data_IF_078656656056
#
_entry.id   IF_078656656056
#
_cell.length_a   1.000
_cell.length_b   1.000
_cell.length_c   1.000
_cell.angle_alpha   90.00
_cell.angle_beta   90.00
_cell.angle_gamma   90.00
#
_symmetry.space_group_name_H-M   'P 1'
#
loop_
_entity.id
_entity.type
_entity.pdbx_description
1 polymer ?
#
# COMPACT_ATOMS: atom_id res chain seq x y z
N UNK A 1 -1.40 -14.45 -3.13
CA UNK A 1 -1.78 -15.28 -3.86
C UNK A 1 -1.49 -16.00 -5.03
N UNK A 2 -0.45 -15.64 -5.70
CA UNK A 2 0.43 -16.25 -6.43
C UNK A 2 1.41 -16.98 -6.02
N UNK A 3 2.32 -16.67 -5.06
CA UNK A 3 3.39 -17.31 -4.30
C UNK A 3 2.42 -18.78 -3.86
N UNK A 4 1.38 -18.58 -3.30
CA UNK A 4 0.83 -19.97 -3.25
C UNK A 4 0.51 -20.96 -3.76
N UNK A 5 0.32 -20.66 -5.16
CA UNK A 5 -0.33 -21.03 -6.70
C UNK A 5 0.56 -21.56 -7.28
N UNK A 6 2.23 -20.94 -6.82
CA UNK A 6 3.54 -21.96 -7.15
C UNK A 6 3.56 -22.74 -6.85
N UNK A 7 3.50 -22.89 -4.98
CA UNK A 7 3.86 -23.70 -4.45
C UNK A 7 2.90 -24.91 -4.24
N UNK A 8 1.81 -25.29 -4.84
CA UNK A 8 0.63 -25.74 -5.41
C UNK A 8 1.45 -26.71 -6.67
N UNK A 9 1.59 -25.92 -7.47
CA UNK A 9 1.67 -26.64 -8.86
C UNK A 9 2.69 -27.32 -8.87
N UNK A 10 3.95 -27.12 -7.85
CA UNK A 10 5.21 -27.47 -7.41
C UNK A 10 4.76 -28.89 -6.85
N UNK A 11 3.81 -29.04 -5.99
CA UNK A 11 3.33 -30.34 -5.09
C UNK A 11 2.84 -31.55 -6.14
N UNK A 12 1.73 -30.63 -7.04
CA UNK A 12 1.13 -31.61 -7.57
C UNK A 12 0.69 -30.61 -8.91
N UNK A 13 0.69 -31.51 -10.35
CA UNK A 13 0.74 -30.71 -11.74
C UNK A 13 0.29 -31.67 -12.17
N UNK A 14 -0.26 -31.74 -13.80
CA UNK A 14 -1.15 -32.67 -14.40
C UNK A 14 0.00 -33.61 -15.50
N UNK A 15 1.10 -32.89 -15.35
CA UNK A 15 2.77 -33.48 -15.59
C UNK A 15 3.20 -34.10 -15.06
N UNK A 16 3.13 -34.71 -13.97
CA UNK A 16 3.69 -35.15 -12.84
C UNK A 16 4.11 -36.44 -13.68
N UNK A 17 3.70 -36.74 -14.98
CA UNK A 17 4.24 -38.04 -15.22
C UNK A 17 5.41 -38.47 -16.10
N UNK A 18 6.00 -36.68 -16.57
CA UNK A 18 7.59 -35.80 -17.05
C UNK A 18 8.10 -35.09 -16.15
N UNK A 19 7.13 -34.52 -15.37
CA UNK A 19 7.80 -33.28 -14.82
C UNK A 19 8.15 -34.30 -12.94
N UNK A 20 8.89 -34.32 -12.12
CA UNK A 20 8.56 -34.91 -10.95
C UNK A 20 8.35 -33.59 -9.93
N UNK A 21 7.26 -34.09 -9.44
CA UNK A 21 6.23 -33.24 -8.35
C UNK A 21 7.13 -33.74 -7.07
N UNK A 22 7.28 -32.10 -6.27
CA UNK A 22 7.71 -32.35 -4.88
C UNK A 22 7.02 -31.20 -3.88
N UNK A 23 6.76 -31.80 -2.84
CA UNK A 23 6.18 -30.64 -1.70
C UNK A 23 7.53 -29.37 -1.72
N UNK A 24 7.57 -28.04 -1.94
CA UNK A 24 8.74 -27.14 -1.72
C UNK A 24 8.63 -26.40 -0.54
N UNK A 25 10.00 -26.34 -0.01
CA UNK A 25 10.15 -25.45 1.07
C UNK A 25 9.84 -24.01 1.03
N UNK A 26 9.02 -23.87 2.30
CA UNK A 26 8.24 -22.17 1.42
C UNK A 26 8.70 -21.70 2.61
N UNK A 27 9.73 -20.83 2.30
CA UNK A 27 10.74 -19.34 2.97
C UNK A 27 10.24 -18.37 3.12
N UNK A 28 9.01 -18.33 4.37
CA UNK A 28 8.26 -17.06 3.90
C UNK A 28 8.68 -15.75 4.74
N UNK A 29 9.88 -15.55 4.74
CA UNK A 29 10.97 -14.15 5.03
C UNK A 29 11.47 -13.58 3.69
N UNK A 30 11.66 -14.80 2.54
CA UNK A 30 12.26 -14.30 1.63
C UNK A 30 10.84 -13.82 0.86
N UNK A 31 9.68 -14.45 0.80
CA UNK A 31 8.39 -14.31 -0.11
C UNK A 31 8.14 -13.21 0.59
N UNK A 32 8.10 -12.61 1.58
CA UNK A 32 7.88 -11.28 2.49
C UNK A 32 8.63 -10.43 1.79
N UNK A 33 10.09 -10.40 1.79
CA UNK A 33 11.13 -9.79 1.14
C UNK A 33 10.79 -8.90 -0.82
N UNK A 34 10.92 -10.10 -0.89
CA UNK A 34 9.87 -9.57 -2.69
C UNK A 34 8.84 -9.28 -2.60
N UNK A 35 7.75 -9.12 -1.61
CA UNK A 35 6.38 -8.79 -1.67
C UNK A 35 6.83 -7.12 -1.29
N UNK A 36 7.76 -6.77 -0.78
CA UNK A 36 7.74 -5.87 -0.10
C UNK A 36 8.64 -4.88 -1.06
N UNK A 37 9.78 -5.21 -1.78
CA UNK A 37 10.89 -4.77 -2.86
C UNK A 37 9.74 -4.51 -4.49
N UNK A 38 8.85 -5.41 -4.20
CA UNK A 38 8.19 -5.10 -5.57
C UNK A 38 6.67 -4.07 -5.50
N UNK A 39 6.31 -3.77 -3.91
CA UNK A 39 5.48 -2.74 -3.85
C UNK A 39 6.40 -1.55 -3.44
N UNK A 40 7.80 -1.31 -2.75
CA UNK A 40 8.66 0.09 -2.96
C UNK A 40 9.06 0.42 -4.76
N UNK A 41 9.06 -0.44 -5.21
CA UNK A 41 9.68 -0.10 -6.40
C UNK A 41 8.50 0.59 -7.62
N UNK A 42 7.17 -0.01 -7.39
CA UNK A 42 5.94 0.66 -7.87
C UNK A 42 5.62 1.96 -7.18
N UNK A 43 5.77 1.75 -5.92
CA UNK A 43 5.16 3.32 -5.60
C UNK A 43 6.32 4.23 -5.98
N UNK A 44 7.52 3.88 -5.89
CA UNK A 44 8.62 5.37 -6.40
C UNK A 44 8.32 5.11 -7.92
N UNK A 45 7.74 4.36 -8.61
CA UNK A 45 8.09 4.82 -9.82
C UNK A 45 6.36 4.92 -10.83
N UNK A 46 5.61 4.79 -9.73
CA UNK A 46 3.96 5.23 -10.35
C UNK A 46 3.39 6.34 -9.20
N UNK A 47 4.24 6.51 -8.44
CA UNK A 47 3.75 8.57 -7.51
C UNK A 47 4.72 8.83 -6.92
N UNK A 48 5.81 8.76 -6.62
CA UNK A 48 7.27 9.70 -6.13
C UNK A 48 7.52 10.16 -7.02
N UNK A 49 7.77 9.87 -7.42
CA UNK A 49 8.98 10.08 -9.21
C UNK A 49 8.11 10.76 -10.31
N UNK A 50 6.55 10.12 -10.01
CA UNK A 50 5.46 10.94 -11.06
C UNK A 50 5.03 12.47 -10.35
N UNK A 51 4.65 12.68 -9.47
CA UNK A 51 4.42 13.47 -8.21
C UNK A 51 5.76 14.38 -8.14
N UNK A 52 7.14 14.33 -8.04
CA UNK A 52 8.17 15.24 -8.24
C UNK A 52 8.55 15.65 -9.32
N UNK A 53 8.07 14.51 -10.32
CA UNK A 53 8.52 15.32 -11.42
C UNK A 53 7.63 16.52 -12.32
N UNK A 54 6.51 16.88 -11.74
CA UNK A 54 5.51 17.93 -12.05
C UNK A 54 5.87 18.92 -10.86
N UNK A 55 6.21 19.93 -11.76
CA UNK A 55 6.15 21.41 -10.73
C UNK A 55 4.95 22.45 -10.40
N UNK A 56 4.08 21.34 -11.25
CA UNK A 56 2.55 21.96 -11.06
C UNK A 56 1.76 21.63 -9.88
N UNK A 57 2.40 20.35 -8.73
CA UNK A 57 2.13 19.58 -7.99
C UNK A 57 2.77 19.83 -6.88
N UNK A 58 2.66 20.16 -5.81
CA UNK A 58 2.85 20.66 -4.06
C UNK A 58 2.53 19.41 -3.57
N UNK A 59 3.64 18.86 -3.04
CA UNK A 59 2.53 17.57 -2.34
C UNK A 59 2.80 17.58 -0.53
N UNK A 60 2.19 17.79 0.25
CA UNK A 60 2.46 17.68 1.53
C UNK A 60 1.94 16.46 2.69
N UNK A 61 3.35 16.25 3.02
CA UNK A 61 3.12 15.02 4.01
C UNK A 61 2.57 15.59 5.67
N UNK A 62 1.32 15.23 5.71
CA UNK A 62 0.84 15.24 6.74
C UNK A 62 -1.10 14.92 6.95
N UNK A 63 -1.68 15.36 8.05
CA UNK A 63 -3.04 14.97 8.17
C UNK A 63 -3.93 16.14 7.59
N UNK A 64 -4.63 16.37 6.85
CA UNK A 64 -5.39 17.08 6.52
C UNK A 64 -6.82 17.34 7.04
N UNK A 65 -7.34 18.47 7.83
CA UNK A 65 -8.94 18.43 8.12
C UNK A 65 -9.57 19.44 7.01
N UNK A 66 -10.51 19.79 7.10
CA UNK A 66 -11.50 20.95 6.62
C UNK A 66 -11.41 22.17 7.82
N UNK A 67 -10.93 23.30 7.76
CA UNK A 67 -10.72 24.68 8.38
C UNK A 67 -12.70 25.38 8.27
N UNK A 68 -12.71 25.10 6.78
CA UNK A 68 -14.34 25.56 6.26
C UNK A 68 -13.93 24.99 4.69
N UNK A 69 -15.22 26.07 3.85
CA UNK A 69 -15.79 25.49 2.99
C UNK A 69 -14.40 25.41 1.58
N UNK A 70 -13.43 26.35 1.77
CA UNK A 70 -12.43 26.91 0.65
C UNK A 70 -11.20 26.61 1.69
N UNK A 71 -10.95 26.00 2.49
CA UNK A 71 -9.43 25.94 3.49
C UNK A 71 -9.48 24.67 4.03
N UNK A 72 -8.38 24.13 3.84
CA UNK A 72 -7.62 22.91 4.86
C UNK A 72 -6.87 23.40 5.84
N UNK A 73 -6.70 22.90 6.87
CA UNK A 73 -5.62 23.15 7.71
C UNK A 73 -5.00 21.82 7.48
N UNK A 74 -3.76 21.71 7.66
CA UNK A 74 -2.41 20.07 7.35
C UNK A 74 -2.01 20.24 8.44
N UNK A 75 -1.88 19.39 9.23
CA UNK A 75 -0.94 18.97 10.31
C UNK A 75 0.44 18.09 9.72
N UNK A 76 1.23 18.87 9.78
CA UNK A 76 2.66 18.44 8.82
C UNK A 76 3.32 17.48 9.99
N UNK A 77 3.82 16.43 9.34
CA UNK A 77 4.79 14.82 9.68
C UNK A 77 6.01 15.44 10.50
N UNK A 78 6.19 16.20 10.08
CA UNK A 78 7.96 17.21 10.20
C UNK A 78 7.31 18.19 11.74
N UNK A 79 6.47 18.63 12.19
CA UNK A 79 5.61 19.11 12.97
C UNK A 79 5.43 20.58 12.23
N UNK A 80 4.65 21.20 13.27
CA UNK A 80 4.21 22.39 12.42
C UNK A 80 2.46 22.40 11.71
N UNK A 81 2.19 23.26 11.34
CA UNK A 81 0.75 23.68 10.53
C UNK A 81 0.74 24.51 9.27
N UNK A 82 -0.03 24.04 8.42
CA UNK A 82 -0.14 24.85 7.31
C UNK A 82 -1.41 24.89 6.59
N UNK A 83 -1.96 26.22 6.47
CA UNK A 83 -3.61 26.29 5.85
C UNK A 83 -3.16 26.44 4.88
N UNK A 84 -4.14 25.54 3.71
CA UNK A 84 -4.42 25.32 2.03
C UNK A 84 -5.25 25.90 1.45
N UNK A 85 -5.78 27.29 0.98
CA UNK A 85 -6.89 27.70 0.37
C UNK A 85 -6.90 26.23 -1.00
N UNK A 86 -8.29 26.04 -1.72
CA UNK A 86 -8.31 26.08 -2.99
C UNK A 86 -9.39 26.36 -3.45
N UNK A 87 -9.93 26.53 -4.63
CA UNK A 87 -11.44 26.63 -5.51
C UNK A 87 -12.20 25.59 -5.76
N UNK A 88 -11.36 24.22 -5.68
CA UNK A 88 -12.44 22.97 -5.41
C UNK A 88 -11.15 21.98 -4.70
N UNK A 89 -12.03 20.82 -3.90
CA UNK A 89 -11.79 20.00 -3.42
C UNK A 89 -11.99 18.46 -4.05
N UNK A 90 -10.83 17.88 -3.66
CA UNK A 90 -11.34 15.93 -3.81
C UNK A 90 -11.16 15.66 -3.07
N UNK A 91 -12.10 14.74 -2.32
CA UNK A 91 -11.60 14.22 -0.68
C UNK A 91 -11.48 12.71 -1.63
N UNK A 92 -10.01 11.84 -1.60
CA UNK A 92 -9.79 10.87 -2.03
C UNK A 92 -8.78 9.96 -0.81
N UNK A 93 -9.59 9.99 0.54
CA UNK A 93 -8.96 9.41 2.00
C UNK A 93 -9.29 7.93 2.02
N UNK A 94 -9.94 7.19 1.08
CA UNK A 94 -9.84 5.90 0.84
C UNK A 94 -10.87 5.34 2.22
N UNK A 95 -10.44 4.03 2.26
CA UNK A 95 -11.04 3.36 3.80
C UNK A 95 -10.14 2.63 4.46
N UNK A 96 -10.81 2.14 5.76
CA UNK A 96 -10.21 1.59 6.38
C UNK A 96 -11.19 0.13 6.97
N UNK A 97 -10.45 -1.00 7.27
CA UNK A 97 -10.68 -2.26 7.72
C UNK A 97 -11.99 -2.06 8.83
N UNK A 98 -13.11 -2.23 8.98
CA UNK A 98 -13.87 -2.72 10.43
C UNK A 98 -13.87 -3.68 11.07
N UNK A 99 -12.95 -2.89 12.50
CA UNK A 99 -12.67 -3.89 13.59
C UNK A 99 -13.98 -4.50 14.55
N UNK A 100 -14.32 -5.71 14.46
CA UNK A 100 -15.55 -5.64 15.17
C UNK A 100 -14.80 -6.27 16.81
N UNK A 101 -16.36 -5.62 17.71
CA UNK A 101 -16.16 -5.64 19.12
C UNK A 101 -16.17 -6.86 19.48
N UNK A 102 -14.96 -7.81 19.13
CA UNK A 102 -15.04 -9.35 19.38
C UNK A 102 -13.81 -9.06 21.05
N UNK A 103 -14.96 -9.74 21.81
CA UNK A 103 -13.58 -9.87 23.24
C UNK A 103 -12.17 -10.31 23.04
N UNK A 104 -11.05 -9.59 23.12
CA UNK A 104 -9.41 -9.78 22.94
C UNK A 104 -9.01 -9.74 21.28
N UNK A 105 -9.76 -9.06 20.19
CA UNK A 105 -9.34 -8.67 19.44
C UNK A 105 -8.71 -7.18 19.31
N UNK A 106 -9.15 -6.29 19.96
CA UNK A 106 -8.44 -5.00 20.34
C UNK A 106 -7.66 -4.59 21.00
N UNK A 107 -7.32 -5.65 21.99
CA UNK A 107 -6.13 -5.62 22.74
C UNK A 107 -4.76 -6.77 22.47
#
# INVERSE_FOLDING_TARGET
>A
IRAAHIAHLRRESPFDSGIKATVPAVDRRKLLAQQQARVEELRHAKYEGILGGNPAITVLHGEARFEDEQRLFVRLNDGGERVVAFDRCLVATGASPAVPPIPGLKE
#
